data_IF_427684141152
#
_entry.id   IF_427684141152
#
_cell.length_a   1.000
_cell.length_b   1.000
_cell.length_c   1.000
_cell.angle_alpha   90.00
_cell.angle_beta   90.00
_cell.angle_gamma   90.00
#
_symmetry.space_group_name_H-M   'P 1'
#
loop_
_entity.id
_entity.type
_entity.pdbx_description
1 polymer ?
#
# COMPACT_ATOMS: atom_id res chain seq x y z
N UNK A 1 -3.09 -19.81 -10.28
CA UNK A 1 -2.50 -18.72 -10.05
C UNK A 1 -1.26 -18.40 -9.47
N UNK A 2 -0.35 -17.44 -9.94
CA UNK A 2 0.37 -17.34 -8.95
C UNK A 2 0.45 -16.17 -8.35
N UNK A 3 0.46 -16.41 -6.66
CA UNK A 3 -0.04 -15.81 -5.72
C UNK A 3 0.39 -14.05 -5.99
N UNK A 4 1.38 -13.56 -6.60
CA UNK A 4 1.65 -12.27 -6.69
C UNK A 4 0.90 -11.37 -7.68
N UNK A 5 0.28 -12.12 -8.68
CA UNK A 5 -0.94 -11.25 -9.48
C UNK A 5 -2.14 -10.91 -8.33
N UNK A 6 -2.32 -11.36 -7.26
CA UNK A 6 -3.50 -10.80 -6.66
C UNK A 6 -3.03 -9.82 -6.05
N UNK A 7 -1.85 -9.84 -5.53
CA UNK A 7 -0.86 -8.43 -4.93
C UNK A 7 -0.93 -7.30 -5.49
N UNK A 8 -0.63 -7.94 -6.92
CA UNK A 8 -0.49 -6.15 -8.11
C UNK A 8 -1.95 -5.86 -8.50
N UNK A 9 -2.89 -6.72 -8.04
CA UNK A 9 -4.68 -6.16 -8.65
C UNK A 9 -4.57 -5.39 -7.59
N UNK A 10 -4.81 -5.60 -5.91
CA UNK A 10 -5.30 -5.58 -4.77
C UNK A 10 -4.12 -3.49 -4.85
N UNK A 11 -3.26 -4.17 -4.69
CA UNK A 11 -2.53 -2.83 -5.18
C UNK A 11 -2.23 -1.65 -5.94
N UNK A 12 -3.05 -2.38 -6.75
CA UNK A 12 -3.06 -1.44 -8.44
C UNK A 12 -4.59 -0.98 -7.87
N UNK A 13 -5.76 -1.64 -7.35
CA UNK A 13 -7.26 -0.99 -6.85
C UNK A 13 -6.91 -0.04 -5.81
N UNK A 14 -6.19 0.22 -5.40
CA UNK A 14 -5.70 1.04 -3.70
C UNK A 14 -5.77 2.38 -4.59
N UNK A 15 -3.99 1.58 -5.48
CA UNK A 15 -3.83 3.43 -5.52
C UNK A 15 -4.16 3.79 -6.61
N UNK A 16 -5.26 3.34 -7.63
CA UNK A 16 -6.10 4.09 -8.17
C UNK A 16 -7.12 4.57 -7.35
N UNK A 17 -7.67 3.98 -6.22
CA UNK A 17 -8.80 4.64 -5.43
C UNK A 17 -8.16 5.79 -4.55
N UNK A 18 -7.03 5.71 -4.36
CA UNK A 18 -6.46 6.83 -3.79
C UNK A 18 -5.93 8.24 -4.91
N UNK A 19 -5.74 7.64 -5.77
CA UNK A 19 -6.07 8.77 -7.06
C UNK A 19 -7.19 9.58 -7.27
N UNK A 20 -8.37 8.48 -6.75
CA UNK A 20 -10.01 8.86 -7.54
C UNK A 20 -9.86 10.15 -6.21
N UNK A 21 -9.59 9.56 -4.85
CA UNK A 21 -9.75 10.26 -3.72
C UNK A 21 -9.03 11.85 -4.21
N UNK A 22 -7.94 11.53 -4.60
CA UNK A 22 -7.02 12.77 -4.20
C UNK A 22 -7.80 13.76 -5.59
N UNK A 23 -8.28 12.79 -6.96
CA UNK A 23 -9.10 14.29 -7.76
C UNK A 23 -10.23 14.72 -7.40
N UNK A 24 -11.09 14.25 -6.48
CA UNK A 24 -12.08 14.58 -5.71
C UNK A 24 -11.71 15.48 -4.86
N UNK A 25 -10.18 15.84 -3.99
CA UNK A 25 -9.66 16.58 -3.74
C UNK A 25 -9.46 18.14 -4.12
N UNK A 26 -8.99 18.19 -5.35
CA UNK A 26 -8.45 19.10 -6.37
C UNK A 26 -9.84 19.51 -7.11
N UNK A 27 -10.63 19.00 -7.50
CA UNK A 27 -11.62 19.36 -8.33
C UNK A 27 -11.29 19.07 -9.75
N UNK A 28 -10.01 18.80 -10.37
CA UNK A 28 -9.59 18.59 -11.43
C UNK A 28 -9.62 17.20 -11.85
N UNK A 29 -10.28 16.55 -12.81
CA UNK A 29 -10.55 14.96 -12.92
C UNK A 29 -9.62 14.68 -14.26
N UNK A 30 -8.68 15.47 -14.33
CA UNK A 30 -7.98 14.96 -15.33
C UNK A 30 -6.66 14.38 -15.16
N UNK A 31 -6.01 14.55 -14.31
CA UNK A 31 -4.65 13.70 -13.57
C UNK A 31 -5.62 12.11 -12.91
N UNK A 32 -6.58 12.13 -12.60
CA UNK A 32 -6.81 11.27 -11.98
C UNK A 32 -7.25 10.47 -12.86
N UNK A 33 -8.03 10.75 -14.01
CA UNK A 33 -8.54 9.59 -14.91
C UNK A 33 -7.14 9.17 -15.84
N UNK A 34 -6.03 10.01 -16.38
CA UNK A 34 -4.24 9.90 -16.41
C UNK A 34 -3.77 8.57 -15.69
N UNK A 35 -4.33 8.62 -14.19
CA UNK A 35 -3.36 8.06 -13.58
C UNK A 35 -4.13 6.73 -13.28
N UNK A 36 -5.55 6.32 -13.27
CA UNK A 36 -6.50 5.63 -13.43
C UNK A 36 -6.03 4.38 -14.82
N UNK A 37 -6.31 5.38 -15.78
CA UNK A 37 -5.43 4.75 -16.82
C UNK A 37 -4.30 3.86 -17.19
N UNK A 38 -3.30 4.78 -16.16
CA UNK A 38 -1.70 4.70 -15.75
C UNK A 38 -1.73 2.81 -15.11
N UNK A 39 -3.04 3.27 -14.43
CA UNK A 39 -2.95 1.78 -13.30
C UNK A 39 -4.00 0.93 -14.00
N UNK A 40 -4.35 0.92 -14.82
CA UNK A 40 -4.88 0.01 -15.49
C UNK A 40 -4.29 -0.98 -16.72
N UNK A 41 -3.52 0.27 -17.37
CA UNK A 41 -2.63 -0.24 -18.33
C UNK A 41 -0.99 -0.73 -17.82
N UNK A 42 -1.00 -0.31 -16.81
CA UNK A 42 0.17 -1.07 -16.00
C UNK A 42 -0.24 -2.59 -15.44
N UNK A 43 -1.67 -2.76 -15.03
CA UNK A 43 -2.09 -4.01 -15.24
C UNK A 43 -2.08 -4.97 -16.19
N UNK A 44 -2.84 -4.35 -17.80
CA UNK A 44 -2.35 -4.90 -18.28
C UNK A 44 -1.22 -4.63 -19.01
N UNK A 45 -0.07 -4.09 -19.09
CA UNK A 45 1.06 -4.45 -19.88
C UNK A 45 1.83 -4.71 -18.98
N UNK A 46 2.27 -4.26 -17.42
CA UNK A 46 3.45 -5.13 -16.53
C UNK A 46 3.02 -6.26 -16.09
N UNK A 47 1.80 -6.94 -15.80
CA UNK A 47 1.04 -8.17 -15.30
C UNK A 47 0.60 -8.85 -16.36
N UNK A 48 -0.18 -9.00 -17.31
CA UNK A 48 -0.76 -9.91 -18.35
C UNK A 48 0.84 -9.83 -19.15
N UNK A 49 1.08 -8.72 -19.81
CA UNK A 49 1.85 -9.20 -21.13
C UNK A 49 3.21 -9.15 -20.78
N UNK A 50 4.38 -8.58 -19.62
CA UNK A 50 5.39 -8.79 -19.01
C UNK A 50 6.55 -8.25 -20.04
N UNK A 51 6.11 -7.37 -21.11
CA UNK A 51 6.65 -7.20 -22.44
C UNK A 51 7.51 -6.10 -22.36
N UNK A 52 7.04 -5.09 -21.01
CA UNK A 52 8.14 -3.61 -21.01
C UNK A 52 8.18 -3.94 -19.59
N UNK A 53 9.93 -3.98 -19.16
CA UNK A 53 10.09 -3.19 -18.21
C UNK A 53 10.90 -2.29 -18.11
N UNK A 54 10.39 -1.15 -17.84
CA UNK A 54 11.22 0.02 -17.60
C UNK A 54 13.14 0.25 -16.42
N UNK A 55 13.42 -0.16 -17.17
CA UNK A 55 15.36 0.00 -16.23
C UNK A 55 14.97 0.83 -15.25
N UNK A 56 15.86 0.40 -14.57
CA UNK A 56 15.61 1.27 -13.09
C UNK A 56 16.20 2.24 -13.10
N UNK A 57 17.37 2.94 -13.82
CA UNK A 57 17.63 3.91 -14.17
C UNK A 57 16.31 5.06 -15.20
N UNK A 58 15.65 4.61 -15.88
CA UNK A 58 14.77 5.42 -16.56
C UNK A 58 13.80 6.05 -15.76
N UNK A 59 13.43 4.94 -14.66
CA UNK A 59 12.48 5.05 -13.92
C UNK A 59 13.10 6.41 -12.30
N UNK A 60 13.84 6.14 -12.09
CA UNK A 60 14.62 7.08 -11.45
C UNK A 60 15.01 8.96 -12.02
N UNK A 61 15.09 8.76 -13.20
CA UNK A 61 15.06 9.72 -14.57
C UNK A 61 14.02 10.14 -14.40
N UNK A 62 12.74 9.40 -14.51
CA UNK A 62 11.31 9.85 -14.54
C UNK A 62 11.08 10.78 -13.33
N UNK A 63 11.21 10.03 -12.75
CA UNK A 63 10.90 10.58 -11.32
C UNK A 63 11.87 11.31 -10.93
N UNK A 64 13.03 11.94 -11.22
CA UNK A 64 13.61 13.13 -11.01
C UNK A 64 12.83 14.29 -11.98
N UNK A 65 12.74 14.02 -12.59
CA UNK A 65 12.37 14.91 -13.80
C UNK A 65 10.47 15.71 -13.49
N UNK A 66 10.16 14.82 -13.05
CA UNK A 66 8.43 14.89 -12.29
C UNK A 66 8.81 15.95 -11.34
N UNK A 67 9.65 15.24 -10.19
CA UNK A 67 10.13 16.36 -9.00
C UNK A 67 10.35 17.43 -9.02
N UNK A 68 11.33 17.86 -10.59
CA UNK A 68 11.98 19.01 -10.92
C UNK A 68 11.05 19.82 -11.52
N UNK A 69 9.95 19.08 -12.63
CA UNK A 69 8.77 19.98 -12.84
C UNK A 69 7.60 20.26 -11.25
N UNK A 70 7.40 19.97 -10.75
CA UNK A 70 6.74 20.11 -9.70
C UNK A 70 7.31 20.96 -8.88
N UNK A 71 8.84 21.14 -8.68
CA UNK A 71 9.69 22.32 -8.16
C UNK A 71 9.54 23.15 -8.73
N UNK A 72 9.88 23.02 -9.98
CA UNK A 72 9.73 24.63 -10.40
C UNK A 72 8.20 25.51 -10.69
N UNK A 73 6.84 24.53 -10.78
CA UNK A 73 5.75 24.66 -10.43
C UNK A 73 5.22 25.01 -8.92
N UNK A 74 5.83 25.02 -8.20
CA UNK A 74 5.48 24.86 -6.56
C UNK A 74 6.14 26.54 -6.45
N UNK A 75 7.36 26.70 -7.09
CA UNK A 75 8.14 27.72 -7.09
C UNK A 75 7.31 29.36 -7.88
N UNK A 76 6.58 29.01 -8.91
CA UNK A 76 5.72 29.80 -9.41
C UNK A 76 4.09 30.14 -9.10
N UNK A 77 3.90 29.65 -7.84
CA UNK A 77 2.42 29.41 -7.60
C UNK A 77 2.15 30.06 -6.00
N UNK A 78 0.74 30.55 -6.18
CA UNK A 78 0.57 31.37 -4.93
C UNK A 78 0.34 30.61 -3.69
N UNK A 79 1.01 30.62 -2.61
CA UNK A 79 0.78 30.03 -1.29
C UNK A 79 -0.25 29.18 -1.08
N UNK A 80 -1.51 29.47 -1.14
CA UNK A 80 -2.74 29.17 -1.40
C UNK A 80 -2.91 27.45 -2.51
N UNK A 81 -2.06 27.13 -3.37
CA UNK A 81 -2.13 26.05 -4.48
C UNK A 81 -0.90 25.52 -3.96
N UNK A 82 0.28 25.76 -3.18
CA UNK A 82 0.60 25.39 -3.03
C UNK A 82 0.58 23.19 -2.52
N UNK A 83 -0.57 23.13 -1.86
CA UNK A 83 -1.01 21.82 -1.65
C UNK A 83 -1.77 21.18 -2.97
N UNK A 84 -1.62 21.80 -4.17
CA UNK A 84 -2.20 21.12 -4.74
C UNK A 84 -1.24 20.67 -5.52
N UNK A 85 0.15 21.64 -5.72
CA UNK A 85 0.97 21.49 -6.48
C UNK A 85 1.97 19.88 -5.78
N UNK A 86 1.80 20.13 -4.71
CA UNK A 86 2.10 18.90 -3.75
C UNK A 86 1.63 17.42 -4.05
N UNK A 87 -0.23 17.41 -4.37
CA UNK A 87 -0.91 16.38 -5.02
C UNK A 87 -0.67 16.27 -6.57
N UNK A 88 -0.66 17.02 -7.25
CA UNK A 88 0.34 16.57 -8.74
C UNK A 88 1.33 15.95 -8.37
N UNK A 89 2.52 15.98 -8.35
CA UNK A 89 3.56 15.40 -7.58
C UNK A 89 3.43 13.90 -7.35
N UNK A 90 2.87 13.84 -5.81
CA UNK A 90 2.36 12.37 -5.78
C UNK A 90 1.54 11.63 -7.21
N UNK A 91 0.49 12.14 -7.69
CA UNK A 91 -0.15 11.78 -8.84
C UNK A 91 1.17 10.97 -10.09
N UNK A 92 2.32 12.13 -10.13
CA UNK A 92 3.18 11.82 -11.39
C UNK A 92 4.02 10.54 -10.75
N UNK A 93 4.25 10.72 -9.05
CA UNK A 93 5.28 9.52 -8.82
C UNK A 93 4.50 7.81 -8.94
N UNK A 94 3.49 8.16 -8.70
CA UNK A 94 2.30 7.03 -8.40
C UNK A 94 2.30 6.18 -9.77
N UNK A 95 2.46 7.25 -11.26
CA UNK A 95 2.06 6.75 -12.15
C UNK A 95 3.78 6.31 -12.68
N UNK A 96 4.94 7.03 -12.47
CA UNK A 96 6.18 6.54 -12.87
C UNK A 96 6.46 5.06 -12.03
N UNK A 97 6.06 4.97 -10.82
CA UNK A 97 6.17 3.66 -9.99
C UNK A 97 4.97 2.42 -10.56
N UNK A 98 4.22 2.53 -11.25
CA UNK A 98 2.82 1.45 -11.81
C UNK A 98 3.94 1.29 -13.34
N UNK A 99 4.46 1.78 -13.43
CA UNK A 99 5.68 1.27 -14.57
C UNK A 99 6.95 0.94 -14.71
N UNK A 100 7.66 0.87 -13.18
CA UNK A 100 8.82 0.12 -12.87
C UNK A 100 8.56 -1.23 -12.48
N UNK A 101 9.62 -1.75 -12.91
CA UNK A 101 10.16 -3.45 -12.27
C UNK A 101 9.81 -3.45 -11.29
N UNK A 102 8.55 -4.59 -10.82
CA UNK A 102 7.88 -4.72 -9.42
C UNK A 102 8.94 -5.58 -9.12
N UNK A 103 9.60 -4.95 -7.37
CA UNK A 103 9.88 -5.43 -6.54
C UNK A 103 9.96 -5.35 -4.79
N UNK A 104 9.89 -6.01 -4.07
CA UNK A 104 9.46 -5.97 -3.10
C UNK A 104 9.25 -4.59 -1.97
N UNK A 105 10.50 -3.57 -2.54
CA UNK A 105 10.63 -2.03 -2.39
C UNK A 105 9.56 -1.29 -3.43
N UNK A 106 9.07 -1.53 -4.56
CA UNK A 106 8.29 -0.54 -5.19
C UNK A 106 6.50 -0.85 -4.79
N UNK A 107 6.34 -2.28 -3.97
CA UNK A 107 5.49 -2.63 -3.46
C UNK A 107 4.63 -1.78 -2.49
N UNK A 108 5.59 -1.88 -1.55
CA UNK A 108 5.88 -1.03 -0.37
C UNK A 108 5.68 0.35 -0.92
N UNK A 109 6.43 1.03 -1.74
CA UNK A 109 6.45 2.62 -2.28
C UNK A 109 5.14 3.10 -2.82
N UNK A 110 4.57 1.93 -3.47
CA UNK A 110 3.25 1.99 -4.15
C UNK A 110 2.67 2.78 -3.43
N UNK A 111 2.34 1.74 -1.87
CA UNK A 111 1.25 1.56 -0.87
C UNK A 111 1.85 3.05 -0.01
N UNK A 112 2.56 3.26 -0.04
CA UNK A 112 2.88 4.51 0.68
C UNK A 112 2.73 5.67 0.19
N UNK A 113 2.82 5.69 -1.07
CA UNK A 113 2.50 7.17 -2.07
C UNK A 113 0.65 6.83 -1.93
N UNK A 114 0.16 5.62 -2.24
CA UNK A 114 -1.21 5.80 -1.88
C UNK A 114 -1.86 6.17 -0.83
N UNK A 115 -1.47 6.14 0.19
CA UNK A 115 -1.55 6.51 1.40
C UNK A 115 -1.37 7.82 1.84
N UNK A 116 -0.14 8.80 1.38
CA UNK A 116 -0.15 10.14 1.43
C UNK A 116 -1.06 10.81 -0.01
N UNK A 117 -1.35 10.09 -0.62
CA UNK A 117 -2.45 10.89 -1.83
C UNK A 117 -3.55 11.10 -1.01
N UNK A 118 -4.06 10.25 -0.08
CA UNK A 118 -4.97 9.83 0.82
C UNK A 118 -5.40 10.72 1.86
N UNK A 119 -4.36 10.99 2.27
CA UNK A 119 -3.89 12.05 3.78
C UNK A 119 -4.07 13.48 2.61
N UNK A 120 -3.37 13.34 1.77
CA UNK A 120 -3.67 15.16 1.00
C UNK A 120 -4.74 15.64 0.67
N UNK A 121 -5.55 14.15 0.26
CA UNK A 121 -6.43 14.69 -0.13
C UNK A 121 -8.17 14.77 1.01
N UNK A 122 -7.74 14.15 2.02
CA UNK A 122 -8.76 14.25 3.30
C UNK A 122 -8.25 15.73 4.00
N UNK A 123 -7.23 16.53 3.41
CA UNK A 123 -7.15 17.84 3.86
C UNK A 123 -7.59 19.13 2.89
N UNK A 124 -8.10 18.07 2.02
CA UNK A 124 -8.47 19.07 0.48
C UNK A 124 -10.19 19.16 0.41
N UNK A 125 -11.01 17.92 0.86
CA UNK A 125 -12.16 17.82 0.49
C UNK A 125 -12.58 17.09 2.06
N UNK A 126 -13.59 17.33 2.53
CA UNK A 126 -14.54 17.18 3.65
C UNK A 126 -15.59 16.53 2.82
N UNK A 127 -16.44 16.26 2.05
CA UNK A 127 -17.59 15.78 1.37
C UNK A 127 -18.23 14.47 1.99
N UNK A 128 -19.41 13.72 2.37
CA UNK A 128 -19.84 12.97 2.30
C UNK A 128 -19.20 11.39 1.09
N UNK A 129 -19.59 12.37 0.28
CA UNK A 129 -18.83 11.26 -0.89
C UNK A 129 -17.78 10.58 -0.83
N UNK A 130 -16.58 11.42 -0.35
CA UNK A 130 -15.49 11.14 0.29
C UNK A 130 -15.26 10.27 1.42
N UNK A 131 -15.78 10.54 2.03
CA UNK A 131 -15.73 9.66 3.40
C UNK A 131 -16.46 8.18 2.85
N UNK A 132 -17.19 8.00 2.09
CA UNK A 132 -18.04 6.65 1.78
C UNK A 132 -16.95 5.79 0.62
N UNK A 133 -16.10 6.73 0.01
CA UNK A 133 -14.48 6.12 -0.69
C UNK A 133 -13.31 5.37 0.28
N UNK A 134 -13.34 6.85 0.66
CA UNK A 134 -12.08 6.47 2.18
C UNK A 134 -12.22 5.31 3.17
N UNK A 135 -13.84 4.76 3.47
CA UNK A 135 -13.76 3.55 3.90
C UNK A 135 -13.39 2.26 3.01
N UNK A 136 -14.02 2.57 1.45
CA UNK A 136 -13.75 1.68 0.71
C UNK A 136 -12.26 1.41 0.46
N UNK A 137 -11.54 2.71 0.38
CA UNK A 137 -9.86 2.88 0.12
C UNK A 137 -9.04 2.10 1.60
N UNK A 138 -10.26 2.05 2.67
CA UNK A 138 -9.06 1.73 3.89
C UNK A 138 -9.52 0.07 4.20
N UNK A 139 -10.60 -0.83 3.28
CA UNK A 139 -10.57 -1.93 3.32
C UNK A 139 -9.63 -2.30 2.12
N UNK A 140 -9.45 -1.77 0.83
CA UNK A 140 -8.57 -2.54 -0.22
C UNK A 140 -7.06 -2.45 0.48
N UNK A 141 -7.10 -0.90 1.24
CA UNK A 141 -5.36 -0.70 1.74
C UNK A 141 -4.94 -1.93 2.99
N UNK A 142 -5.93 -2.38 3.58
CA UNK A 142 -5.79 -3.51 4.52
C UNK A 142 -5.55 -4.72 4.19
N UNK A 143 -6.66 -4.73 3.25
CA UNK A 143 -6.33 -6.44 2.24
C UNK A 143 -5.24 -6.12 1.35
N UNK A 144 -4.58 -5.16 0.41
CA UNK A 144 -3.33 -5.53 0.28
C UNK A 144 -2.16 -5.13 1.20
N UNK A 145 -2.31 -4.80 2.46
CA UNK A 145 -1.03 -4.68 3.35
C UNK A 145 -1.09 -5.39 3.70
N UNK A 146 -2.31 -6.72 4.06
CA UNK A 146 -2.38 -7.94 4.68
C UNK A 146 -1.84 -9.60 3.49
N UNK A 147 -1.79 -8.75 2.11
CA UNK A 147 -1.26 -9.54 1.00
C UNK A 147 -0.11 -9.64 1.11
N UNK A 148 0.59 -7.77 1.64
CA UNK A 148 1.98 -7.52 1.08
C UNK A 148 3.00 -8.43 2.19
N UNK A 149 2.80 -8.25 3.08
CA UNK A 149 2.98 -9.39 4.75
C UNK A 149 3.31 -10.82 4.41
N UNK A 150 2.20 -11.47 3.95
CA UNK A 150 2.30 -12.60 3.57
C UNK A 150 2.94 -13.19 2.15
N UNK A 151 3.21 -12.08 1.11
CA UNK A 151 4.04 -12.22 0.25
C UNK A 151 5.55 -12.19 0.62
N UNK A 152 5.97 -11.14 1.67
CA UNK A 152 6.66 -11.04 2.39
C UNK A 152 7.52 -12.20 3.24
N UNK A 153 6.81 -12.38 3.78
CA UNK A 153 7.24 -13.63 4.74
C UNK A 153 7.50 -14.93 3.93
N UNK A 154 7.05 -15.16 2.91
CA UNK A 154 7.40 -16.70 1.95
C UNK A 154 8.45 -16.04 1.07
N UNK A 155 9.30 -15.20 0.65
CA UNK A 155 10.45 -15.07 0.42
C UNK A 155 11.39 -15.24 1.25
N UNK A 156 11.14 -14.50 2.54
CA UNK A 156 11.78 -14.70 3.58
C UNK A 156 12.25 -16.27 4.20
N UNK A 157 10.80 -16.93 4.37
CA UNK A 157 11.17 -18.31 4.75
C UNK A 157 11.98 -19.38 3.62
N UNK A 158 11.60 -18.97 2.04
CA UNK A 158 12.30 -19.23 0.97
C UNK A 158 14.16 -19.20 1.01
N UNK A 159 14.38 -18.25 1.46
CA UNK A 159 15.93 -18.07 1.62
C UNK A 159 16.86 -18.80 2.93
N UNK A 160 15.81 -18.46 3.83
CA UNK A 160 15.87 -19.39 4.81
C UNK A 160 16.66 -20.91 4.98
N UNK A 161 15.32 -21.07 4.39
CA UNK A 161 15.52 -22.64 3.58
C UNK A 161 16.79 -23.22 2.50
N UNK A 162 17.41 -22.26 1.43
CA UNK A 162 18.41 -22.46 0.75
C UNK A 162 19.81 -22.30 1.34
N UNK A 163 19.50 -21.12 2.40
CA UNK A 163 20.88 -21.00 3.18
C UNK A 163 21.37 -22.30 3.73
N UNK A 164 20.10 -22.83 4.44
CA UNK A 164 20.36 -24.41 5.26
C UNK A 164 20.69 -25.66 4.49
N UNK A 165 19.97 -25.22 3.02
CA UNK A 165 20.46 -26.90 2.21
C UNK A 165 21.64 -26.23 1.45
N UNK A 166 22.31 -24.96 1.79
CA UNK A 166 23.67 -24.99 0.89
C UNK A 166 25.02 -25.18 2.41
N UNK A 167 24.42 -24.61 3.42
CA UNK A 167 25.54 -25.32 4.47
C UNK A 167 25.21 -26.35 4.96
N UNK A 168 24.88 -27.57 4.33
CA UNK A 168 24.53 -28.86 5.08
C UNK A 168 24.77 -29.76 3.92
N UNK A 169 25.04 -29.08 2.57
CA UNK A 169 25.55 -29.75 1.19
C UNK A 169 27.51 -29.78 0.98
N UNK A 170 28.18 -29.32 1.72
CA UNK A 170 29.46 -29.27 1.58
C UNK A 170 30.03 -30.27 2.49
N UNK A 171 29.51 -31.24 3.18
CA UNK A 171 30.36 -32.30 3.83
C UNK A 171 30.49 -33.68 3.46
N UNK A 172 31.18 -33.62 2.14
CA UNK A 172 31.74 -34.67 1.82
C UNK A 172 33.16 -34.64 1.71
N UNK A 173 34.38 -34.87 2.23
CA UNK A 173 35.70 -35.08 1.72
C UNK A 173 36.48 -34.42 1.96
N UNK A 174 37.11 -34.38 3.93
CA UNK A 174 38.24 -35.04 4.06
C UNK A 174 38.62 -34.20 5.34
N UNK A 175 38.88 -35.96 6.22
CA UNK A 175 39.87 -36.06 7.08
C UNK A 175 39.55 -35.80 8.65
N UNK A 176 39.64 -36.53 9.44
CA UNK A 176 39.23 -36.61 10.93
C UNK A 176 40.22 -36.62 11.80
N UNK A 177 40.37 -35.96 12.58
CA UNK A 177 40.44 -36.05 14.39
C UNK A 177 39.95 -35.00 15.18
N UNK A 178 39.23 -35.16 16.07
CA UNK A 178 38.79 -34.51 17.80
C UNK A 178 37.54 -34.04 18.01
N UNK A 179 36.45 -35.01 18.72
CA UNK A 179 36.41 -35.83 19.21
C UNK A 179 37.38 -34.78 20.55
N UNK A 180 36.04 -33.41 21.02
CA UNK A 180 35.85 -32.80 22.05
C UNK A 180 34.85 -32.47 22.79
N UNK A 181 33.55 -32.05 21.69
CA UNK A 181 32.21 -31.64 22.46
C UNK A 181 31.68 -32.60 22.38
N UNK A 182 31.23 -33.71 22.53
CA UNK A 182 30.46 -34.80 22.56
C UNK A 182 29.34 -33.97 24.27
N UNK A 183 28.38 -33.48 24.19
CA UNK A 183 27.20 -33.71 25.07
C UNK A 183 26.75 -32.59 25.76
N UNK A 184 25.38 -31.92 24.59
CA UNK A 184 24.44 -31.63 24.73
C UNK A 184 23.25 -31.65 24.16
N UNK A 185 22.19 -32.22 24.36
CA UNK A 185 20.70 -32.67 24.02
C UNK A 185 20.42 -33.84 22.66
N UNK A 186 20.56 -34.74 23.05
CA UNK A 186 20.28 -36.34 22.62
C UNK A 186 18.89 -35.22 21.87
N UNK A 187 18.46 -35.03 20.62
CA UNK A 187 17.04 -34.34 20.01
C UNK A 187 16.77 -36.10 19.77
N UNK A 188 15.45 -36.29 20.19
CA UNK A 188 14.69 -37.11 19.65
C UNK A 188 14.32 -37.19 17.74
N UNK A 189 14.45 -38.41 18.05
CA UNK A 189 14.52 -38.92 16.52
C UNK A 189 12.93 -38.57 15.54
N UNK A 190 13.16 -37.63 15.04
CA UNK A 190 12.06 -37.02 14.30
C UNK A 190 12.18 -37.83 12.80
N UNK A 191 11.72 -38.82 12.86
CA UNK A 191 11.94 -40.15 11.60
C UNK A 191 10.37 -40.10 11.26
N UNK A 192 9.90 -38.85 10.46
CA UNK A 192 8.77 -38.95 9.72
C UNK A 192 8.68 -37.59 8.69
N UNK A 193 10.17 -37.94 7.92
CA UNK A 193 9.55 -37.24 6.38
C UNK A 193 8.65 -37.55 5.80
N UNK A 194 7.55 -36.91 6.25
CA UNK A 194 6.35 -36.54 5.45
C UNK A 194 7.02 -35.87 3.93
N UNK A 195 6.72 -36.06 2.50
CA UNK A 195 6.76 -35.57 1.74
C UNK A 195 6.55 -34.22 1.59
N UNK A 196 8.01 -33.34 1.64
CA UNK A 196 8.29 -32.16 1.46
C UNK A 196 6.85 -31.71 0.78
N UNK A 197 5.97 -31.03 1.11
CA UNK A 197 4.97 -30.66 0.17
C UNK A 197 5.27 -29.45 0.57
N UNK A 198 5.44 -28.64 -0.51
CA UNK A 198 5.97 -27.29 -0.49
C UNK A 198 5.13 -26.11 0.32
N UNK A 199 6.02 -25.68 1.40
CA UNK A 199 5.67 -25.12 2.67
C UNK A 199 4.95 -24.19 1.86
N UNK A 200 5.19 -23.35 0.48
CA UNK A 200 4.62 -22.50 0.05
C UNK A 200 3.23 -22.63 -0.95
N UNK A 201 2.84 -24.06 -0.90
CA UNK A 201 1.63 -24.59 -1.80
C UNK A 201 0.62 -24.68 -0.30
N UNK A 202 1.11 -24.88 0.70
CA UNK A 202 0.19 -24.93 2.04
C UNK A 202 -0.29 -23.10 2.74
N UNK A 203 0.87 -22.12 2.72
CA UNK A 203 0.52 -21.10 3.42
C UNK A 203 -0.42 -20.04 2.57
N UNK A 204 0.13 -20.22 1.39
CA UNK A 204 -0.78 -19.72 0.04
C UNK A 204 -2.16 -20.44 -0.64
N UNK A 205 -3.21 -20.66 0.39
CA UNK A 205 -4.19 -21.54 -0.08
C UNK A 205 -5.13 -20.25 0.08
N UNK A 206 -5.80 -20.41 -1.28
CA UNK A 206 -6.57 -19.29 -1.59
C UNK A 206 -7.73 -18.71 -0.09
N UNK A 207 -7.97 -19.90 0.63
CA UNK A 207 -8.81 -19.81 1.85
C UNK A 207 -8.26 -18.96 2.55
N UNK A 208 -6.92 -18.71 3.10
CA UNK A 208 -6.08 -17.79 3.82
C UNK A 208 -6.55 -16.39 3.73
N UNK A 209 -6.51 -16.19 2.22
CA UNK A 209 -6.82 -14.88 1.55
C UNK A 209 -8.27 -14.23 1.31
N UNK A 210 -8.73 -15.43 1.53
CA UNK A 210 -10.68 -15.36 1.56
C UNK A 210 -10.80 -14.96 3.02
N UNK A 211 -10.07 -15.61 4.09
CA UNK A 211 -10.26 -15.38 5.43
C UNK A 211 -9.99 -13.74 5.78
N UNK A 212 -8.57 -13.32 5.00
CA UNK A 212 -8.64 -11.96 5.26
C UNK A 212 -9.39 -11.31 4.83
N UNK A 213 -10.13 -10.95 3.44
CA UNK A 213 -10.93 -10.54 2.84
C UNK A 213 -12.20 -10.47 3.35
N UNK A 214 -12.93 -11.27 4.25
CA UNK A 214 -14.14 -12.17 4.79
C UNK A 214 -13.56 -11.09 6.37
N UNK A 215 -12.49 -11.00 6.97
CA UNK A 215 -12.74 -10.58 8.26
C UNK A 215 -12.37 -9.01 8.12
N UNK A 216 -11.78 -8.30 6.78
CA UNK A 216 -11.93 -7.03 6.68
C UNK A 216 -13.36 -6.45 6.06
N UNK A 217 -14.23 -7.43 5.18
CA UNK A 217 -15.51 -6.69 5.02
C UNK A 217 -16.03 -6.90 6.64
N UNK A 218 -16.30 -7.62 7.43
CA UNK A 218 -16.87 -7.80 8.56
C UNK A 218 -16.85 -6.88 9.53
N UNK A 219 -15.43 -6.21 9.92
CA UNK A 219 -14.53 -5.36 10.48
C UNK A 219 -15.31 -4.07 10.46
N UNK A 220 -15.32 -3.96 8.58
CA UNK A 220 -15.72 -2.57 7.85
C UNK A 220 -17.70 -2.48 7.83
N UNK A 221 -18.25 -3.15 7.90
CA UNK A 221 -19.37 -3.59 8.06
C UNK A 221 -20.22 -3.30 9.47
N UNK A 222 -19.63 -3.69 10.62
CA UNK A 222 -19.70 -3.69 11.99
C UNK A 222 -19.19 -1.87 12.21
N UNK A 223 -18.10 -1.37 11.28
CA UNK A 223 -17.86 0.16 12.12
C UNK A 223 -18.65 0.32 11.15
N UNK A 224 -19.19 0.73 10.17
CA UNK A 224 -20.09 1.46 9.35
C UNK A 224 -21.73 1.33 10.17
N UNK A 225 -22.02 0.13 10.46
CA UNK A 225 -22.88 0.06 11.38
C UNK A 225 -22.79 1.16 12.28
N UNK A 226 -22.16 0.53 13.38
CA UNK A 226 -21.77 1.21 14.77
C UNK A 226 -21.78 2.71 14.53
N UNK A 227 -21.61 3.44 13.03
CA UNK A 227 -20.77 4.94 12.97
C UNK A 227 -22.72 5.57 12.78
N UNK A 228 -23.16 4.29 11.68
CA UNK A 228 -24.95 4.65 11.31
C UNK A 228 -26.02 4.87 12.65
N UNK A 229 -25.31 3.78 13.54
CA UNK A 229 -26.11 3.62 14.70
C UNK A 229 -26.04 4.33 16.04
N UNK A 230 -24.53 5.23 16.03
CA UNK A 230 -24.23 6.39 16.73
C UNK A 230 -24.96 7.71 16.40
N UNK A 231 -26.31 8.64 17.59
CA UNK A 231 -26.81 9.25 16.55
C UNK A 231 -25.87 10.54 16.59
N UNK A 232 -25.38 11.48 15.50
CA UNK A 232 -24.48 12.09 15.86
C UNK A 232 -24.77 13.38 16.17
N UNK A 233 -25.17 13.96 17.48
CA UNK A 233 -25.50 15.35 18.23
C UNK A 233 -24.69 16.23 17.72
N UNK A 234 -24.73 16.80 17.13
CA UNK A 234 -24.07 18.50 17.06
C UNK A 234 -24.23 19.13 15.61
N UNK A 235 -25.15 19.68 15.46
CA UNK A 235 -25.14 20.97 14.82
C UNK A 235 -25.41 22.21 15.41
N UNK A 236 -25.29 22.28 16.80
CA UNK A 236 -25.88 23.68 17.86
C UNK A 236 -24.79 23.94 18.06
N UNK A 237 -23.47 23.72 18.56
CA UNK A 237 -22.40 24.09 19.35
C UNK A 237 -21.66 25.49 18.78
N UNK A 238 -21.49 26.06 17.60
CA UNK A 238 -21.06 27.15 17.17
C UNK A 238 -21.97 28.44 16.81
N UNK A 239 -22.96 28.12 17.05
CA UNK A 239 -23.86 29.33 17.03
C UNK A 239 -23.17 30.59 18.08
N UNK A 240 -22.25 31.77 17.38
CA UNK A 240 -21.69 32.53 18.71
C UNK A 240 -22.24 33.09 19.24
N UNK A 241 -21.88 33.64 20.83
CA UNK A 241 -22.05 34.97 21.30
C UNK A 241 -22.32 36.10 20.60
N UNK A 242 -23.00 36.29 19.95
CA UNK A 242 -23.59 37.72 19.82
C UNK A 242 -22.68 39.03 20.72
N UNK A 243 -21.72 39.27 20.94
CA UNK A 243 -21.73 40.81 21.75
C UNK A 243 -22.13 41.64 21.49
N UNK A 244 -22.94 42.33 22.39
CA UNK A 244 -24.02 43.54 22.44
C UNK A 244 -23.22 44.79 22.54
N UNK A 245 -23.54 45.41 21.35
CA UNK A 245 -23.00 46.55 20.88
C UNK A 245 -23.46 47.60 22.42
N UNK A 246 -22.65 48.23 22.89
CA UNK A 246 -22.71 49.44 24.35
C UNK A 246 -22.73 50.49 22.91
N UNK A 247 -23.23 50.78 22.52
CA UNK A 247 -23.53 52.17 22.63
C UNK A 247 -24.79 52.70 23.32
N UNK A 248 -24.20 53.78 23.64
CA UNK A 248 -24.89 54.57 24.80
C UNK A 248 -24.62 54.40 26.77
N UNK A 249 -23.52 55.09 26.63
CA UNK A 249 -23.63 56.10 28.01
C UNK A 249 -22.01 56.19 28.20
N UNK A 250 -21.97 57.61 28.02
CA UNK A 250 -21.40 58.95 28.94
C UNK A 250 -21.55 60.20 28.16
N UNK A 251 -22.06 61.33 28.90
CA UNK A 251 -22.33 62.26 27.92
C UNK A 251 -21.00 63.42 28.66
#
# INVERSE_FOLDING_TARGET
MKPERYLQVFLAATAALATVLLGLGEGNWILPVIAIFAAITSVLFTDIWQWFWFNRHVANVCALGAVGFTVIDYLGVDPSERLLSIANLLIYLQIVLFYQRKNDRVYWQILVLSLLQVVVSAALNLGVEFGLLLVLYMFLALVSLALLFVYRESLVATETTADQRATTGTDDESKPRQAFWTQRAARPDFTEVAPARDPSEMMFNGAMVYQIIRLGVLTIGLTFLVFFMTPRYGKSAWTAPTTIRTEDVVG
#
